data_IF_369430416027
#
_entry.id   IF_369430416027
#
_cell.length_a   1.000
_cell.length_b   1.000
_cell.length_c   1.000
_cell.angle_alpha   90.00
_cell.angle_beta   90.00
_cell.angle_gamma   90.00
#
_symmetry.space_group_name_H-M   'P 1'
#
loop_
_entity.id
_entity.type
_entity.pdbx_description
1 polymer ?
#
# COMPACT_ATOMS: atom_id res chain seq x y z
N UNK A 1 -35.66 68.34 13.79
CA UNK A 1 -36.05 67.19 13.90
C UNK A 1 -34.94 66.67 12.86
N UNK A 2 -33.67 66.11 12.76
CA UNK A 2 -33.14 65.28 11.68
C UNK A 2 -31.92 64.67 12.14
N UNK A 3 -32.55 62.75 12.98
CA UNK A 3 -31.20 62.26 13.10
C UNK A 3 -31.52 61.34 12.38
N UNK A 4 -30.83 61.36 11.13
CA UNK A 4 -31.06 60.41 10.35
C UNK A 4 -29.53 59.19 11.03
N UNK A 5 -30.12 58.01 10.87
CA UNK A 5 -29.66 56.97 10.40
C UNK A 5 -28.09 56.45 10.23
N UNK A 6 -27.37 56.46 11.70
CA UNK A 6 -25.67 56.17 11.47
C UNK A 6 -26.20 54.57 11.23
N UNK A 7 -27.16 54.00 11.69
CA UNK A 7 -27.52 52.44 12.28
C UNK A 7 -27.12 51.47 11.31
N UNK A 8 -26.74 51.99 9.77
CA UNK A 8 -26.95 51.43 8.48
C UNK A 8 -25.21 50.89 8.22
N UNK A 9 -24.88 51.99 8.97
CA UNK A 9 -22.85 51.58 8.52
C UNK A 9 -22.37 50.83 9.52
N UNK A 10 -23.01 51.07 10.89
CA UNK A 10 -22.66 49.77 11.62
C UNK A 10 -23.03 48.76 11.32
N UNK A 11 -23.77 48.27 11.00
CA UNK A 11 -24.24 47.20 10.36
C UNK A 11 -23.86 46.81 9.39
N UNK A 12 -23.25 47.50 8.04
CA UNK A 12 -22.27 47.43 6.40
C UNK A 12 -20.63 46.74 7.53
N UNK A 13 -20.15 47.38 8.76
CA UNK A 13 -18.97 47.09 9.09
C UNK A 13 -19.04 45.72 9.89
N UNK A 14 -19.95 45.48 11.06
CA UNK A 14 -20.16 44.23 11.62
C UNK A 14 -20.05 43.03 10.78
N UNK A 15 -20.72 43.26 9.33
CA UNK A 15 -20.64 41.86 8.46
C UNK A 15 -19.48 42.09 7.61
N UNK A 16 -18.47 43.06 7.58
CA UNK A 16 -17.25 43.06 7.04
C UNK A 16 -16.70 42.37 7.57
N UNK A 17 -16.64 42.29 9.85
CA UNK A 17 -15.86 41.98 10.36
C UNK A 17 -15.84 40.11 10.04
N UNK A 18 -17.39 39.72 10.16
CA UNK A 18 -17.57 38.49 10.12
C UNK A 18 -16.82 37.95 8.72
N UNK A 19 -17.13 38.84 7.72
CA UNK A 19 -16.54 38.08 6.52
C UNK A 19 -14.99 37.85 6.53
N UNK A 20 -14.46 38.87 7.37
CA UNK A 20 -12.61 38.24 7.35
C UNK A 20 -12.28 37.38 8.70
N UNK A 21 -13.23 37.29 9.51
CA UNK A 21 -13.32 35.98 10.22
C UNK A 21 -13.56 34.71 9.69
N UNK A 22 -14.58 34.50 8.70
CA UNK A 22 -14.35 33.43 7.85
C UNK A 22 -14.05 33.34 6.90
N UNK A 23 -12.45 33.90 6.50
CA UNK A 23 -11.95 34.14 5.52
C UNK A 23 -10.43 33.68 6.01
N UNK A 24 -10.07 34.08 7.63
CA UNK A 24 -9.38 33.78 7.96
C UNK A 24 -9.37 31.97 8.39
N UNK A 25 -10.49 31.82 9.02
CA UNK A 25 -10.83 30.25 9.08
C UNK A 25 -10.47 29.46 8.14
N UNK A 26 -10.84 29.87 6.77
CA UNK A 26 -11.24 29.33 5.01
C UNK A 26 -9.45 28.71 5.77
N UNK A 27 -8.58 30.16 5.65
CA UNK A 27 -6.80 30.01 5.31
C UNK A 27 -6.46 29.02 6.16
N UNK A 28 -7.14 28.66 6.84
CA UNK A 28 -6.68 27.89 8.23
C UNK A 28 -6.88 26.19 8.13
N UNK A 29 -7.77 26.13 7.31
CA UNK A 29 -8.25 24.94 7.15
C UNK A 29 -7.53 24.41 5.56
N UNK A 30 -7.62 25.51 4.82
CA UNK A 30 -6.39 25.04 3.56
C UNK A 30 -5.22 24.90 4.18
N UNK A 31 -4.32 25.63 5.30
CA UNK A 31 -3.29 24.91 5.40
C UNK A 31 -3.34 23.70 5.75
N UNK A 32 -4.04 23.29 7.04
CA UNK A 32 -3.93 21.87 7.38
C UNK A 32 -4.83 21.03 6.52
N UNK A 33 -5.24 21.04 5.39
CA UNK A 33 -5.89 20.41 4.44
C UNK A 33 -4.12 19.81 3.50
N UNK A 34 -3.77 20.95 3.46
CA UNK A 34 -2.58 20.54 2.72
C UNK A 34 -1.55 20.03 3.43
N UNK A 35 -1.15 20.48 4.78
CA UNK A 35 -0.57 19.64 5.53
C UNK A 35 -0.90 17.92 5.40
N UNK A 36 -1.75 17.90 5.79
CA UNK A 36 -2.46 16.53 5.72
C UNK A 36 -2.21 15.78 4.49
N UNK A 37 -2.38 16.43 3.41
CA UNK A 37 -2.43 15.85 2.37
C UNK A 37 -0.90 15.67 1.99
N UNK A 38 0.63 16.38 2.49
CA UNK A 38 1.89 16.58 2.19
C UNK A 38 2.24 15.21 3.08
N UNK A 39 1.64 14.89 4.46
CA UNK A 39 1.72 13.71 5.12
C UNK A 39 1.37 12.67 4.58
N UNK A 40 0.27 12.79 3.78
CA UNK A 40 0.18 11.15 3.53
C UNK A 40 0.72 10.88 2.26
N UNK A 41 1.20 11.76 1.45
CA UNK A 41 2.59 11.78 0.02
C UNK A 41 3.36 11.29 0.99
N UNK A 42 4.11 11.71 1.96
CA UNK A 42 5.29 11.42 2.50
C UNK A 42 5.39 9.95 2.92
N UNK A 43 3.94 9.40 3.44
CA UNK A 43 3.88 8.21 4.38
C UNK A 43 3.49 7.09 3.11
N UNK A 44 3.11 7.41 2.03
CA UNK A 44 2.65 6.65 0.68
C UNK A 44 3.96 5.71 0.62
N UNK A 45 5.66 6.49 0.57
CA UNK A 45 6.39 5.72 0.33
C UNK A 45 7.43 5.91 1.50
N UNK A 46 7.12 5.09 2.46
CA UNK A 46 8.16 4.14 2.56
C UNK A 46 8.75 3.24 1.92
N UNK A 47 9.77 3.78 1.14
CA UNK A 47 10.02 3.16 0.19
C UNK A 47 11.40 2.33 0.63
N UNK A 48 11.64 1.17 0.70
CA UNK A 48 12.68 0.01 1.44
C UNK A 48 13.82 0.39 0.50
N UNK A 49 14.64 1.57 0.74
CA UNK A 49 15.82 1.47 0.10
C UNK A 49 16.98 0.50 0.12
N UNK A 50 16.95 -0.63 -1.26
CA UNK A 50 17.51 -1.82 -1.20
C UNK A 50 19.16 -1.29 -1.48
N UNK A 51 19.91 -2.09 -1.61
CA UNK A 51 21.18 -2.09 -3.22
C UNK A 51 20.79 -3.08 -3.96
N UNK A 52 21.35 -3.09 -4.85
CA UNK A 52 20.19 -4.10 -6.11
C UNK A 52 21.45 -5.32 -5.79
N UNK A 53 22.20 -5.99 -4.73
CA UNK A 53 22.05 -6.97 -4.71
C UNK A 53 21.25 -7.41 -3.85
N UNK A 54 20.96 -6.61 -2.59
CA UNK A 54 20.07 -6.98 -1.58
C UNK A 54 18.61 -7.00 -2.23
N UNK A 55 18.01 -6.12 -3.19
CA UNK A 55 17.06 -6.20 -4.02
C UNK A 55 16.80 -7.66 -4.56
N UNK A 56 17.96 -8.07 -5.43
CA UNK A 56 17.89 -9.38 -5.91
C UNK A 56 17.59 -10.53 -5.28
N UNK A 57 18.33 -10.49 -4.01
CA UNK A 57 18.27 -11.44 -2.77
C UNK A 57 17.12 -12.11 -2.09
N UNK A 58 16.26 -10.38 -2.47
CA UNK A 58 14.90 -10.17 -1.55
C UNK A 58 13.91 -10.91 -2.75
N UNK A 59 14.06 -11.07 -3.96
CA UNK A 59 13.24 -11.00 -5.03
C UNK A 59 13.52 -12.45 -5.04
N UNK A 60 14.30 -12.94 -5.04
CA UNK A 60 15.18 -14.46 -5.02
C UNK A 60 14.22 -15.54 -3.96
N UNK A 61 14.09 -14.95 -3.01
CA UNK A 61 13.41 -15.38 -1.42
C UNK A 61 12.33 -15.05 -1.98
N UNK A 62 11.71 -14.35 -2.50
CA UNK A 62 9.78 -13.81 -2.42
C UNK A 62 9.40 -14.01 -3.64
N UNK A 63 9.99 -14.45 -4.83
CA UNK A 63 9.65 -14.50 -6.18
C UNK A 63 8.74 -16.22 -6.37
N UNK A 64 7.33 -16.18 -6.53
CA UNK A 64 6.89 -16.71 -7.43
C UNK A 64 7.84 -17.90 -7.96
N UNK A 65 8.51 -19.55 -7.74
CA UNK A 65 9.26 -20.56 -8.60
C UNK A 65 8.39 -19.92 -10.07
N UNK A 66 7.42 -20.39 -10.20
CA UNK A 66 5.83 -20.58 -11.49
C UNK A 66 6.45 -19.34 -12.38
N UNK A 67 5.46 -18.28 -11.81
CA UNK A 67 5.53 -16.91 -13.02
C UNK A 67 6.63 -15.78 -12.38
N UNK A 68 8.01 -15.70 -11.69
CA UNK A 68 8.81 -15.09 -11.33
C UNK A 68 8.58 -13.71 -10.66
N UNK A 69 6.92 -13.33 -10.66
CA UNK A 69 6.89 -12.27 -9.76
C UNK A 69 6.43 -12.71 -8.45
N UNK A 70 6.15 -11.34 -8.25
CA UNK A 70 5.28 -10.99 -6.37
C UNK A 70 4.50 -12.11 -5.61
N UNK A 71 4.83 -13.24 -4.84
CA UNK A 71 4.11 -14.14 -4.34
C UNK A 71 2.37 -13.56 -3.55
N UNK A 72 1.25 -14.12 -4.38
CA UNK A 72 0.08 -13.65 -4.00
C UNK A 72 -0.59 -14.96 -3.73
N UNK A 73 -1.38 -14.74 -2.05
CA UNK A 73 -1.75 -16.11 -1.99
C UNK A 73 -0.81 -17.05 -1.35
N UNK A 74 0.47 -16.74 -0.67
CA UNK A 74 1.28 -17.74 -0.65
C UNK A 74 1.19 -19.45 -0.24
N UNK A 75 1.98 -20.24 -1.01
CA UNK A 75 2.19 -21.60 -0.80
C UNK A 75 3.43 -21.91 -0.25
N UNK A 76 3.42 -22.71 0.68
CA UNK A 76 4.67 -23.02 1.37
C UNK A 76 4.93 -24.65 1.09
N UNK A 77 5.96 -25.14 0.42
CA UNK A 77 6.47 -26.63 -0.08
C UNK A 77 6.54 -27.90 1.54
N UNK A 78 6.35 -28.12 1.83
CA UNK A 78 7.44 -29.26 3.00
C UNK A 78 8.22 -30.25 2.90
N UNK A 79 8.42 -30.55 1.59
CA UNK A 79 9.25 -31.34 0.98
C UNK A 79 10.50 -30.55 0.64
N UNK A 80 10.97 -29.30 0.63
CA UNK A 80 11.89 -28.40 0.70
C UNK A 80 11.67 -26.96 1.46
N UNK A 81 10.75 -26.90 2.35
CA UNK A 81 10.58 -26.31 3.62
C UNK A 81 10.88 -24.62 2.83
N UNK A 82 10.53 -24.67 2.34
CA UNK A 82 10.44 -23.12 1.29
C UNK A 82 9.04 -22.31 0.85
N UNK A 83 8.95 -21.25 0.92
CA UNK A 83 8.09 -20.73 -0.28
C UNK A 83 8.41 -21.17 -1.55
N UNK A 84 6.85 -21.38 -1.75
CA UNK A 84 7.05 -21.59 -3.67
C UNK A 84 6.25 -20.86 -4.35
N UNK A 85 5.26 -20.09 -4.39
CA UNK A 85 4.89 -19.30 -4.96
C UNK A 85 3.07 -19.02 -4.78
N UNK A 86 2.77 -18.64 -5.86
CA UNK A 86 1.39 -18.08 -6.06
C UNK A 86 0.23 -19.48 -5.42
N UNK A 87 -0.56 -19.42 -4.93
CA UNK A 87 -1.90 -20.66 -4.85
C UNK A 87 -2.19 -20.74 -6.47
N UNK A 88 -2.63 -19.71 -7.29
CA UNK A 88 -3.07 -20.11 -8.60
C UNK A 88 -1.94 -20.87 -9.26
N UNK A 89 -0.66 -19.85 -9.59
CA UNK A 89 0.21 -20.62 -10.37
C UNK A 89 0.96 -22.11 -9.86
N UNK A 90 0.77 -22.93 -8.43
CA UNK A 90 0.79 -24.03 -7.97
C UNK A 90 -0.32 -24.68 -8.04
N UNK A 91 -1.56 -24.28 -8.27
CA UNK A 91 -3.01 -25.18 -8.59
C UNK A 91 -2.62 -25.45 -9.82
N UNK A 92 -2.10 -24.79 -10.97
CA UNK A 92 -2.14 -24.48 -12.38
C UNK A 92 -0.89 -25.99 -12.56
N UNK A 93 0.05 -25.62 -11.82
CA UNK A 93 1.66 -26.46 -11.79
C UNK A 93 0.85 -27.78 -11.56
N UNK A 94 0.46 -27.88 -10.34
CA UNK A 94 -0.27 -29.76 -9.92
C UNK A 94 -0.83 -30.12 -11.08
N UNK A 95 -2.09 -29.55 -11.86
CA UNK A 95 -2.74 -30.44 -13.23
C UNK A 95 -1.45 -30.58 -13.85
N UNK A 96 -0.69 -30.49 -14.13
CA UNK A 96 0.71 -30.83 -15.14
C UNK A 96 1.89 -31.47 -14.43
N UNK A 97 1.80 -31.82 -13.43
CA UNK A 97 3.27 -32.43 -12.80
C UNK A 97 3.04 -32.49 -11.57
N UNK A 98 3.44 -34.03 -11.00
CA UNK A 98 3.36 -33.80 -9.57
C UNK A 98 4.83 -33.80 -8.84
N UNK A 99 5.90 -33.04 -9.37
CA UNK A 99 7.02 -32.85 -9.04
C UNK A 99 6.84 -31.39 -8.50
N UNK A 100 7.73 -31.19 -7.57
CA UNK A 100 7.78 -29.85 -6.75
C UNK A 100 8.58 -28.80 -7.66
N UNK A 101 7.87 -27.12 -8.31
CA UNK A 101 8.67 -26.65 -9.03
C UNK A 101 9.74 -26.29 -8.71
N UNK A 102 10.34 -26.35 -7.54
CA UNK A 102 11.33 -25.77 -6.76
C UNK A 102 12.53 -27.36 -6.56
N UNK A 103 12.16 -28.25 -6.02
CA UNK A 103 13.36 -29.55 -5.53
C UNK A 103 13.12 -30.30 -6.50
N UNK A 104 12.35 -30.30 -7.09
CA UNK A 104 11.35 -31.50 -7.69
C UNK A 104 11.09 -33.00 -7.07
N UNK A 105 11.19 -32.75 -5.68
CA UNK A 105 10.73 -33.67 -4.98
C UNK A 105 9.31 -34.55 -5.25
N UNK A 106 8.84 -35.45 -5.64
CA UNK A 106 7.82 -35.82 -5.93
C UNK A 106 6.66 -35.71 -4.68
N UNK A 107 5.62 -36.20 -4.78
CA UNK A 107 4.71 -35.73 -4.13
C UNK A 107 3.63 -34.25 -3.69
N UNK A 108 4.26 -33.71 -4.70
CA UNK A 108 4.40 -32.01 -4.45
C UNK A 108 2.44 -31.77 -4.30
N UNK A 109 1.63 -32.46 -4.64
CA UNK A 109 0.19 -32.58 -4.50
C UNK A 109 -0.03 -32.25 -2.88
N UNK A 110 0.32 -33.24 -2.45
CA UNK A 110 0.20 -33.41 -0.75
C UNK A 110 0.87 -32.53 0.17
N UNK A 111 1.95 -32.38 -0.38
CA UNK A 111 3.18 -31.41 0.15
C UNK A 111 3.30 -30.26 0.23
N UNK A 112 1.58 -29.21 0.31
CA UNK A 112 2.00 -28.09 0.35
C UNK A 112 1.12 -26.87 1.52
N UNK A 113 1.24 -26.56 1.96
CA UNK A 113 0.48 -25.43 2.75
C UNK A 113 0.49 -23.77 2.61
N UNK A 114 -0.99 -23.58 2.53
CA UNK A 114 -1.03 -21.93 2.44
C UNK A 114 -0.95 -21.07 3.65
N UNK A 115 -0.43 -20.55 3.44
CA UNK A 115 0.36 -19.83 4.91
C UNK A 115 -0.64 -18.12 4.55
N UNK A 116 -1.14 -18.45 5.91
CA UNK A 116 -2.36 -17.19 6.27
C UNK A 116 -1.27 -15.87 6.65
N UNK A 117 -2.07 -14.97 6.97
CA UNK A 117 -1.38 -13.27 7.98
C UNK A 117 0.08 -13.04 7.12
N UNK A 118 0.70 -13.48 5.63
CA UNK A 118 1.85 -12.84 5.43
C UNK A 118 1.76 -12.32 3.84
N UNK A 119 0.39 -12.60 3.29
CA UNK A 119 -0.37 -11.77 2.48
C UNK A 119 -0.05 -10.13 2.13
N UNK A 120 -0.04 -9.53 3.17
CA UNK A 120 -0.26 -8.05 2.85
C UNK A 120 1.69 -7.25 3.18
N UNK A 121 2.28 -8.34 3.79
CA UNK A 121 3.87 -8.22 3.89
C UNK A 121 4.20 -8.62 2.50
N UNK A 122 3.63 -9.63 1.81
CA UNK A 122 4.35 -10.01 0.71
C UNK A 122 3.91 -8.97 -0.57
N UNK A 123 2.55 -8.01 -0.52
CA UNK A 123 2.43 -6.86 -1.51
C UNK A 123 2.80 -6.13 -1.34
N UNK A 124 3.14 -5.70 0.10
CA UNK A 124 4.33 -3.73 0.59
C UNK A 124 6.10 -4.68 -0.05
N UNK A 125 6.02 -5.26 0.01
CA UNK A 125 7.29 -6.17 -1.05
C UNK A 125 7.36 -6.37 -2.43
N UNK A 126 5.95 -6.37 -2.97
CA UNK A 126 5.89 -6.37 -4.17
C UNK A 126 5.94 -5.08 -5.18
N UNK A 127 4.99 -4.30 -4.56
CA UNK A 127 4.94 -2.62 -4.59
C UNK A 127 6.22 -2.12 -4.47
N UNK A 128 7.07 -2.51 -3.82
CA UNK A 128 8.54 -2.26 -3.38
C UNK A 128 9.82 -2.07 -4.34
N UNK A 129 9.47 -3.39 -5.18
CA UNK A 129 10.60 -4.68 -5.68
C UNK A 129 10.30 -4.81 -7.18
N UNK A 130 9.21 -4.75 -7.46
CA UNK A 130 8.70 -5.20 -8.84
C UNK A 130 7.92 -3.72 -9.62
N UNK A 131 8.22 -2.61 -9.28
CA UNK A 131 7.63 -1.61 -10.00
C UNK A 131 8.55 -1.74 -11.86
#
# INVERSE_FOLDING_TARGET
LSRRDDNGLDAVYDQIEEVILAAQGLREVSTTIRELTELANSNRSTAVSLRAADAAAVKDAFACVVCKGPVVEPIVATCCQSLIGCLTCTEEWKKNSAFCPKCRADEFGINTVRVTGLSDALAALGNALWQ
#
